data_IF_712107848343
#
_entry.id   IF_712107848343
#
_cell.length_a   1.000
_cell.length_b   1.000
_cell.length_c   1.000
_cell.angle_alpha   90.00
_cell.angle_beta   90.00
_cell.angle_gamma   90.00
#
_symmetry.space_group_name_H-M   'P 1'
#
loop_
_entity.id
_entity.type
_entity.pdbx_description
1 polymer ?
#
# COMPACT_ATOMS: atom_id res chain seq x y z
N UNK A 1 25.58 38.05 -52.29
CA UNK A 1 24.86 38.39 -50.59
C UNK A 1 25.08 39.45 -49.70
N UNK A 2 24.19 39.73 -49.44
CA UNK A 2 24.77 40.74 -48.67
C UNK A 2 24.19 39.94 -46.98
N UNK A 3 24.96 40.44 -46.09
CA UNK A 3 24.90 40.02 -44.85
C UNK A 3 23.52 39.69 -44.22
N UNK A 4 22.72 40.71 -44.23
CA UNK A 4 21.16 40.24 -44.11
C UNK A 4 20.77 38.98 -44.65
N UNK A 5 20.86 38.95 -46.23
CA UNK A 5 20.40 37.59 -47.07
C UNK A 5 20.94 36.37 -45.82
N UNK A 6 22.42 36.76 -45.51
CA UNK A 6 22.59 35.02 -44.85
C UNK A 6 22.16 34.91 -43.67
N UNK A 7 22.14 36.43 -42.82
CA UNK A 7 21.69 36.13 -41.36
C UNK A 7 19.84 35.38 -41.87
N UNK A 8 19.11 35.64 -42.56
CA UNK A 8 18.19 35.04 -42.98
C UNK A 8 18.06 33.52 -43.21
N UNK A 9 19.31 33.52 -44.07
CA UNK A 9 19.44 31.26 -44.75
C UNK A 9 19.63 30.94 -43.09
N UNK A 10 20.30 31.63 -42.26
CA UNK A 10 21.07 30.82 -41.04
C UNK A 10 19.95 30.53 -40.06
N UNK A 11 18.87 31.65 -39.79
CA UNK A 11 17.72 31.53 -39.10
C UNK A 11 17.09 30.78 -39.55
N UNK A 12 16.50 30.80 -40.74
CA UNK A 12 15.22 29.79 -41.61
C UNK A 12 16.17 28.40 -41.29
N UNK A 13 17.45 27.60 -41.53
CA UNK A 13 18.33 26.68 -40.96
C UNK A 13 18.21 26.14 -39.36
N UNK A 14 18.43 27.03 -38.80
CA UNK A 14 18.44 26.64 -37.01
C UNK A 14 16.66 26.68 -36.63
N UNK A 15 15.53 27.40 -37.25
CA UNK A 15 14.27 27.09 -36.79
C UNK A 15 13.98 26.12 -37.90
N UNK A 16 14.22 25.23 -38.95
CA UNK A 16 13.86 23.98 -39.46
C UNK A 16 15.18 22.51 -38.90
N UNK A 17 16.07 22.89 -38.22
CA UNK A 17 16.56 22.05 -37.25
C UNK A 17 15.79 21.79 -35.63
N UNK A 18 15.56 23.01 -35.28
CA UNK A 18 14.77 23.18 -34.24
C UNK A 18 13.29 22.16 -34.52
N UNK A 19 12.42 22.35 -35.46
CA UNK A 19 11.47 22.04 -36.21
C UNK A 19 11.60 20.49 -36.09
N UNK A 20 12.13 19.97 -36.77
CA UNK A 20 13.12 18.79 -37.54
C UNK A 20 13.04 17.90 -35.82
N UNK A 21 14.23 18.45 -34.79
CA UNK A 21 14.45 18.16 -33.72
C UNK A 21 13.11 17.67 -32.79
N UNK A 22 12.56 18.65 -32.72
CA UNK A 22 10.84 18.74 -32.32
C UNK A 22 10.19 17.47 -32.93
N UNK A 23 10.05 17.45 -33.98
CA UNK A 23 9.22 16.26 -34.64
C UNK A 23 9.51 14.91 -34.30
N UNK A 24 10.73 14.72 -34.54
CA UNK A 24 11.52 13.81 -34.08
C UNK A 24 11.28 13.28 -32.63
N UNK A 25 11.60 13.90 -32.20
CA UNK A 25 11.22 14.01 -30.12
C UNK A 25 10.23 13.49 -30.11
N UNK A 26 8.80 13.93 -30.87
CA UNK A 26 7.61 14.32 -30.71
C UNK A 26 7.38 12.93 -31.13
N UNK A 27 7.61 12.24 -32.02
CA UNK A 27 7.33 10.55 -32.80
C UNK A 27 7.65 9.42 -32.21
N UNK A 28 8.96 9.69 -31.63
CA UNK A 28 9.47 8.80 -30.79
C UNK A 28 9.21 8.30 -29.40
N UNK A 29 8.33 9.45 -29.21
CA UNK A 29 7.57 9.71 -27.81
C UNK A 29 6.14 9.30 -28.22
N UNK A 30 5.71 9.61 -28.68
CA UNK A 30 4.28 8.97 -29.42
C UNK A 30 4.45 7.53 -29.92
N UNK A 31 5.51 6.69 -30.28
CA UNK A 31 5.60 5.49 -30.68
C UNK A 31 6.26 5.20 -29.55
N UNK A 32 6.47 5.57 -28.32
CA UNK A 32 6.86 4.94 -27.04
C UNK A 32 5.65 4.85 -26.50
N UNK A 33 4.85 5.79 -26.18
CA UNK A 33 3.40 5.72 -25.36
C UNK A 33 2.59 4.73 -26.46
N UNK A 34 1.85 4.95 -27.47
CA UNK A 34 1.65 3.40 -28.08
C UNK A 34 1.91 2.23 -27.91
N UNK A 35 3.21 2.13 -27.35
CA UNK A 35 3.79 0.82 -27.11
C UNK A 35 3.37 0.28 -25.49
N UNK A 36 3.36 1.47 -25.08
CA UNK A 36 3.13 1.49 -23.61
C UNK A 36 1.92 0.69 -23.04
N UNK A 37 0.72 1.36 -24.04
CA UNK A 37 -0.75 1.26 -24.01
C UNK A 37 -1.11 0.24 -24.78
N UNK A 38 -0.49 -0.59 -25.48
CA UNK A 38 -0.74 -2.18 -26.54
C UNK A 38 0.04 -3.25 -25.71
N UNK A 39 0.88 -2.60 -24.72
CA UNK A 39 1.71 -3.83 -23.49
C UNK A 39 1.13 -4.30 -22.87
N UNK A 40 0.77 -5.68 -22.88
CA UNK A 40 0.04 -6.85 -22.07
C UNK A 40 0.60 -6.35 -20.86
N UNK A 41 0.17 -6.77 -19.64
CA UNK A 41 0.78 -6.84 -18.12
C UNK A 41 2.10 -7.96 -18.73
N UNK A 42 2.99 -8.36 -18.42
CA UNK A 42 3.77 -9.69 -18.42
C UNK A 42 3.41 -10.66 -17.16
N UNK A 43 2.95 -11.48 -17.59
CA UNK A 43 2.28 -13.04 -16.87
C UNK A 43 3.66 -13.09 -16.55
N UNK A 44 4.26 -13.30 -15.23
CA UNK A 44 5.42 -14.20 -15.01
C UNK A 44 4.58 -15.12 -13.72
N UNK A 45 5.25 -16.53 -13.97
CA UNK A 45 4.60 -17.58 -13.52
C UNK A 45 4.36 -17.27 -11.58
N UNK A 46 3.45 -17.55 -11.02
CA UNK A 46 3.13 -17.52 -9.93
C UNK A 46 3.99 -18.24 -8.72
N UNK A 47 4.78 -17.75 -8.22
CA UNK A 47 5.64 -18.63 -6.93
C UNK A 47 5.36 -19.10 -6.25
N UNK A 48 4.30 -20.24 -6.24
CA UNK A 48 3.43 -20.42 -4.81
C UNK A 48 4.13 -20.57 -3.42
N UNK A 49 3.98 -18.96 -2.70
CA UNK A 49 4.04 -19.40 -1.44
C UNK A 49 2.86 -20.41 -1.10
N UNK A 50 3.75 -21.06 -0.11
CA UNK A 50 2.84 -22.52 0.87
C UNK A 50 1.62 -21.83 1.20
N UNK A 51 0.27 -22.25 1.68
CA UNK A 51 -1.11 -22.17 2.37
C UNK A 51 -0.85 -21.51 3.78
N UNK A 52 -1.67 -20.52 4.43
CA UNK A 52 -1.43 -20.61 5.70
C UNK A 52 -0.48 -22.11 6.53
N UNK A 53 1.12 -21.03 7.14
CA UNK A 53 2.03 -22.52 7.28
C UNK A 53 1.47 -22.63 8.53
N UNK A 54 0.54 -21.92 9.64
CA UNK A 54 0.25 -22.23 10.71
C UNK A 54 -1.15 -22.21 11.21
N UNK A 55 -2.05 -22.67 11.42
CA UNK A 55 -3.40 -22.23 11.09
C UNK A 55 -3.88 -21.64 12.55
N UNK A 56 -3.10 -21.93 13.49
CA UNK A 56 -4.11 -20.58 14.59
C UNK A 56 -2.40 -19.38 15.23
N UNK A 57 -2.00 -19.42 16.42
CA UNK A 57 -1.30 -19.24 16.78
C UNK A 57 -0.20 -19.65 17.02
N UNK A 58 1.26 -19.25 16.79
CA UNK A 58 2.70 -19.22 16.99
C UNK A 58 3.18 -18.62 17.64
N UNK A 59 4.18 -18.76 18.63
CA UNK A 59 4.84 -17.88 19.41
C UNK A 59 6.30 -17.85 19.14
N UNK A 60 6.29 -16.27 19.35
CA UNK A 60 7.67 -15.06 19.09
C UNK A 60 8.16 -14.95 20.24
N UNK A 61 9.44 -14.86 19.73
CA UNK A 61 10.61 -13.55 20.73
C UNK A 61 10.76 -12.54 20.16
N UNK A 62 10.85 -11.59 20.93
CA UNK A 62 11.75 -10.27 20.26
C UNK A 62 13.03 -10.36 20.29
N UNK A 63 14.00 -10.84 19.20
CA UNK A 63 15.56 -10.44 19.35
C UNK A 63 15.94 -9.44 19.20
N UNK A 64 15.73 -8.54 18.60
CA UNK A 64 15.88 -7.00 18.50
C UNK A 64 15.02 -5.85 18.65
N UNK A 65 15.28 -4.63 19.37
CA UNK A 65 14.14 -3.45 18.86
C UNK A 65 15.50 -2.25 18.50
N UNK A 66 14.57 -1.74 17.57
CA UNK A 66 15.03 -0.45 17.22
C UNK A 66 14.36 0.75 17.20
N UNK A 67 14.78 1.86 17.53
CA UNK A 67 14.18 3.34 17.32
C UNK A 67 14.33 3.59 15.84
N UNK A 68 13.61 3.45 14.83
CA UNK A 68 13.94 4.26 13.31
C UNK A 68 13.81 5.43 12.98
N UNK A 69 13.30 6.25 13.83
CA UNK A 69 13.22 8.02 13.48
C UNK A 69 14.03 8.85 14.38
N UNK A 70 14.35 9.97 14.16
CA UNK A 70 14.53 10.88 15.56
C UNK A 70 14.00 10.96 16.32
N UNK A 71 12.42 11.22 16.11
CA UNK A 71 11.08 11.38 16.73
C UNK A 71 11.24 10.41 17.79
N UNK A 72 11.95 9.37 18.08
CA UNK A 72 11.82 8.08 18.73
C UNK A 72 10.23 7.92 18.53
N UNK A 73 9.03 7.97 17.33
CA UNK A 73 7.81 7.61 17.36
C UNK A 73 7.56 6.11 16.78
N UNK A 74 8.52 5.79 16.13
CA UNK A 74 9.01 4.79 15.38
C UNK A 74 9.59 3.19 15.87
N UNK A 75 9.17 2.15 16.35
CA UNK A 75 10.26 1.16 17.00
C UNK A 75 9.87 -0.31 15.44
N UNK A 76 11.08 -0.54 15.55
CA UNK A 76 11.03 -1.91 14.68
C UNK A 76 11.28 -3.04 15.84
N UNK A 77 10.33 -3.89 15.66
CA UNK A 77 10.75 -5.33 16.15
C UNK A 77 11.14 -7.09 15.50
N UNK A 78 12.35 -7.29 15.47
CA UNK A 78 12.77 -8.45 15.13
C UNK A 78 12.34 -9.67 15.70
N UNK A 79 11.32 -10.38 14.72
CA UNK A 79 10.76 -11.49 16.07
C UNK A 79 11.63 -13.03 15.25
N UNK A 80 11.72 -13.60 16.20
CA UNK A 80 12.33 -15.02 15.75
C UNK A 80 11.37 -15.87 16.32
N UNK A 81 11.49 -17.63 15.70
CA UNK A 81 10.06 -18.33 16.44
C UNK A 81 10.98 -18.75 17.97
N UNK A 82 10.29 -19.13 18.64
CA UNK A 82 10.29 -19.53 19.82
C UNK A 82 10.62 -21.15 20.09
N UNK A 83 10.22 -21.92 19.29
CA UNK A 83 10.22 -23.47 18.68
C UNK A 83 11.45 -23.65 17.85
N UNK A 84 12.00 -22.48 17.23
CA UNK A 84 13.21 -22.43 16.29
C UNK A 84 13.39 -23.31 15.04
N UNK A 85 12.31 -23.54 14.61
CA UNK A 85 11.21 -24.25 13.50
C UNK A 85 11.68 -22.76 11.94
N UNK A 86 11.79 -23.86 10.97
CA UNK A 86 11.52 -22.67 9.85
C UNK A 86 10.84 -21.65 10.28
N UNK A 87 11.05 -20.34 9.23
CA UNK A 87 10.10 -19.57 9.15
C UNK A 87 9.72 -19.64 7.49
N UNK A 88 8.44 -19.77 7.34
CA UNK A 88 7.50 -19.55 6.08
C UNK A 88 8.01 -18.53 5.24
N UNK A 89 8.72 -18.62 3.74
CA UNK A 89 8.41 -17.24 3.36
C UNK A 89 6.96 -16.39 3.20
N UNK A 90 7.08 -15.32 2.72
CA UNK A 90 6.04 -14.54 2.68
C UNK A 90 6.07 -13.27 1.75
N UNK A 91 4.81 -13.08 0.63
CA UNK A 91 5.22 -11.61 -0.20
C UNK A 91 5.23 -10.54 0.06
N UNK A 92 6.33 -9.85 -0.20
CA UNK A 92 6.69 -8.57 0.14
C UNK A 92 5.39 -7.40 0.10
N UNK A 93 5.14 -7.44 1.43
CA UNK A 93 3.97 -6.36 1.42
C UNK A 93 2.57 -6.53 2.29
N UNK A 94 3.04 -8.34 2.20
CA UNK A 94 2.08 -9.26 3.54
C UNK A 94 2.41 -8.53 5.43
N UNK A 95 1.42 -8.43 6.12
CA UNK A 95 1.43 -8.42 6.93
C UNK A 95 1.34 -9.66 8.60
N UNK A 96 2.36 -9.18 9.47
CA UNK A 96 1.25 -10.37 10.45
C UNK A 96 0.11 -9.90 11.22
N UNK A 97 -0.44 -10.78 12.24
CA UNK A 97 -1.93 -10.95 12.72
C UNK A 97 -0.96 -10.54 14.47
N UNK A 98 -1.25 -10.36 15.43
CA UNK A 98 -0.78 -10.14 16.68
C UNK A 98 -2.40 -10.47 17.54
N UNK A 99 -1.99 -11.10 18.01
CA UNK A 99 -3.14 -11.28 19.44
C UNK A 99 -2.26 -10.95 20.99
N UNK A 100 -2.59 -9.73 21.15
CA UNK A 100 -2.52 -9.45 22.55
C UNK A 100 -3.40 -9.34 23.39
N UNK A 101 -2.14 -9.52 24.54
CA UNK A 101 -2.53 -9.67 26.27
C UNK A 101 -2.36 -8.54 26.48
N UNK A 102 -3.39 -7.19 27.15
CA UNK A 102 -3.08 -6.31 27.33
C UNK A 102 -2.40 -5.89 28.77
N UNK A 103 -2.18 -4.77 29.29
CA UNK A 103 -1.77 -4.94 31.44
C UNK A 103 -3.83 -4.59 31.03
N UNK A 104 -4.11 -4.95 32.32
CA UNK A 104 -5.44 -5.01 33.02
C UNK A 104 -6.71 -6.18 32.20
N UNK A 105 -6.01 -6.98 32.01
CA UNK A 105 -6.61 -8.10 30.82
C UNK A 105 -7.38 -7.99 29.81
N UNK A 106 -7.51 -6.74 28.95
CA UNK A 106 -7.78 -6.73 28.12
C UNK A 106 -7.13 -8.05 26.62
N UNK A 107 -7.75 -8.13 26.06
CA UNK A 107 -7.22 -8.51 24.57
C UNK A 107 -7.73 -7.66 23.63
N UNK A 108 -6.73 -7.44 22.47
CA UNK A 108 -6.53 -7.14 21.23
C UNK A 108 -5.72 -7.23 19.67
N UNK A 109 -6.18 -7.85 19.09
CA UNK A 109 -5.81 -8.43 17.75
C UNK A 109 -5.25 -7.01 17.02
N UNK A 110 -4.27 -6.82 16.45
CA UNK A 110 -4.00 -6.18 15.34
C UNK A 110 -3.06 -6.58 13.94
N UNK A 111 -2.86 -5.58 13.27
CA UNK A 111 -1.99 -6.56 11.99
C UNK A 111 -0.70 -5.74 11.84
N UNK A 112 0.29 -5.73 11.38
CA UNK A 112 1.39 -5.06 11.16
C UNK A 112 1.81 -5.25 10.16
N UNK A 113 2.31 -4.10 8.78
CA UNK A 113 2.85 -5.46 7.85
C UNK A 113 3.86 -5.42 7.80
N UNK A 114 4.56 -7.23 7.46
CA UNK A 114 6.00 -7.12 7.34
C UNK A 114 7.07 -5.88 7.13
N UNK A 115 8.05 -5.08 7.27
CA UNK A 115 8.70 -4.25 6.82
C UNK A 115 9.98 -4.63 6.48
N UNK A 116 10.32 -5.26 5.91
CA UNK A 116 11.51 -5.90 5.55
C UNK A 116 11.39 -6.98 4.24
N UNK A 117 12.19 -7.58 3.50
CA UNK A 117 11.71 -8.92 2.58
C UNK A 117 12.41 -9.61 3.14
N UNK A 118 11.41 -11.07 2.51
CA UNK A 118 11.68 -12.39 2.99
C UNK A 118 12.84 -13.05 3.59
N UNK A 119 13.21 -13.22 4.64
CA UNK A 119 14.04 -13.43 5.45
C UNK A 119 14.00 -14.67 6.09
N UNK A 120 14.99 -15.74 6.07
CA UNK A 120 15.20 -16.96 6.70
C UNK A 120 15.13 -17.07 8.23
N UNK A 121 15.40 -16.09 8.74
CA UNK A 121 16.01 -16.20 10.44
C UNK A 121 15.10 -15.39 11.35
N UNK A 122 14.48 -14.49 10.47
CA UNK A 122 13.49 -13.67 11.33
C UNK A 122 12.26 -12.81 10.23
N UNK A 123 11.12 -12.02 11.08
CA UNK A 123 10.26 -11.75 10.54
C UNK A 123 10.48 -9.97 11.34
N UNK A 124 10.43 -8.41 10.28
CA UNK A 124 10.25 -7.57 10.93
C UNK A 124 8.98 -6.97 10.78
N UNK A 125 8.39 -5.85 12.17
CA UNK A 125 7.58 -5.31 11.80
C UNK A 125 7.87 -3.82 12.32
N UNK A 126 7.70 -2.70 11.65
CA UNK A 126 8.00 -1.26 12.34
C UNK A 126 6.74 -0.74 12.80
N UNK A 127 6.60 -0.11 14.03
CA UNK A 127 5.54 0.10 14.58
C UNK A 127 5.40 1.87 14.77
N UNK A 128 4.81 2.32 14.12
CA UNK A 128 4.54 4.30 14.87
C UNK A 128 3.64 4.32 16.14
N UNK A 129 4.28 4.85 17.36
CA UNK A 129 3.15 5.20 18.22
C UNK A 129 2.07 6.32 17.82
N UNK A 130 0.99 5.96 18.28
CA UNK A 130 -0.67 6.34 17.75
C UNK A 130 -1.18 7.43 18.80
N UNK A 131 -1.17 8.53 19.11
CA UNK A 131 -1.52 9.11 20.31
C UNK A 131 -3.01 8.19 20.36
N UNK A 132 -3.25 7.51 21.73
CA UNK A 132 -4.07 7.62 22.43
C UNK A 132 -4.45 5.96 21.85
N UNK A 133 -3.00 5.11 21.07
CA UNK A 133 -3.42 4.24 20.26
C UNK A 133 -3.30 2.99 21.24
N UNK A 134 -4.08 1.89 21.63
CA UNK A 134 -4.16 0.64 22.74
C UNK A 134 -2.74 -0.35 22.62
N UNK A 135 -2.82 -0.57 20.84
CA UNK A 135 -1.97 -1.72 20.37
C UNK A 135 -0.40 -0.95 20.08
N UNK A 136 -0.22 0.10 19.18
CA UNK A 136 1.14 0.99 19.60
C UNK A 136 1.78 1.37 20.77
N UNK A 137 0.60 2.13 21.45
CA UNK A 137 1.74 2.23 23.31
C UNK A 137 1.76 0.73 23.67
N UNK A 138 0.83 -0.06 23.75
CA UNK A 138 1.43 -1.39 23.97
C UNK A 138 2.82 -1.76 23.16
N UNK A 139 3.09 -1.81 22.25
CA UNK A 139 4.62 -2.16 21.88
C UNK A 139 5.62 -1.36 22.03
N UNK A 140 5.22 0.15 22.29
CA UNK A 140 6.19 1.07 22.60
C UNK A 140 6.93 0.71 24.15
N UNK A 141 5.99 0.60 24.96
CA UNK A 141 5.95 0.63 26.51
C UNK A 141 6.37 -0.77 27.47
N UNK A 142 5.40 -1.78 26.68
CA UNK A 142 5.76 -2.84 27.32
C UNK A 142 6.28 -3.93 26.32
N UNK A 143 6.36 -3.71 24.98
CA UNK A 143 7.07 -4.56 24.56
C UNK A 143 8.73 -4.56 24.31
N UNK A 144 9.50 -5.55 25.00
CA UNK A 144 11.27 -5.75 25.23
C UNK A 144 11.78 -6.80 24.17
N UNK A 145 12.74 -6.52 24.69
CA UNK A 145 14.25 -7.77 24.53
C UNK A 145 13.62 -9.37 24.62
N UNK A 146 13.17 -10.25 24.28
CA UNK A 146 12.75 -11.06 25.38
C UNK A 146 11.14 -11.43 25.27
N UNK A 147 11.03 -10.23 24.90
CA UNK A 147 9.29 -10.40 25.33
C UNK A 147 8.66 -11.54 24.34
N UNK A 148 7.42 -12.28 24.52
CA UNK A 148 7.01 -13.77 23.86
C UNK A 148 5.56 -12.58 23.32
N UNK A 149 5.37 -12.87 21.65
CA UNK A 149 4.30 -12.58 21.25
C UNK A 149 4.20 -13.88 20.63
N UNK A 150 2.35 -13.45 20.29
CA UNK A 150 1.15 -14.69 19.62
C UNK A 150 1.13 -13.93 18.41
N UNK A 151 1.50 -15.05 17.21
CA UNK A 151 1.20 -14.34 15.89
C UNK A 151 0.47 -15.49 15.34
N UNK A 152 -0.39 -14.96 14.25
CA UNK A 152 -0.81 -16.00 12.89
C UNK A 152 -0.08 -15.68 11.76
N UNK A 153 -0.06 -16.32 10.91
CA UNK A 153 0.56 -16.59 9.69
C UNK A 153 0.77 -15.78 8.75
N UNK A 154 1.55 -15.02 8.24
CA UNK A 154 1.76 -13.72 7.10
C UNK A 154 0.17 -13.90 6.52
N UNK A 155 -0.26 -12.93 6.25
CA UNK A 155 -1.07 -12.89 5.83
C UNK A 155 -1.33 -11.37 4.69
N UNK A 156 -2.60 -11.17 4.11
CA UNK A 156 -2.70 -9.96 3.00
C UNK A 156 -2.61 -9.94 1.79
N UNK A 157 -3.56 -9.85 0.96
CA UNK A 157 -3.22 -9.35 -0.62
C UNK A 157 -2.59 -8.08 -1.24
N UNK A 158 -2.32 -7.49 -0.50
CA UNK A 158 -1.21 -6.31 -1.04
C UNK A 158 0.34 -6.38 -0.69
N UNK A 159 0.30 -7.24 -1.78
CA UNK A 159 1.75 -7.83 -2.25
C UNK A 159 2.61 -7.22 -3.19
N UNK A 160 3.65 -7.34 -3.77
CA UNK A 160 4.57 -7.02 -4.73
C UNK A 160 4.80 -8.54 -5.44
N UNK A 161 4.03 -8.86 -7.07
CA UNK A 161 4.46 -9.80 -7.97
C UNK A 161 6.05 -9.82 -8.43
N UNK A 162 6.14 -10.85 -8.59
CA UNK A 162 7.64 -10.41 -9.73
C UNK A 162 6.71 -10.07 -11.03
N UNK A 163 7.84 -9.32 -11.58
CA UNK A 163 7.91 -8.86 -12.88
C UNK A 163 8.98 -7.61 -13.58
N UNK A 164 8.60 -7.30 -14.81
CA UNK A 164 9.87 -6.48 -14.99
C UNK A 164 9.60 -4.59 -15.54
N UNK A 165 8.15 -4.73 -14.94
CA UNK A 165 7.46 -3.37 -15.26
C UNK A 165 8.33 -2.46 -13.83
N UNK A 166 9.10 -1.08 -14.14
CA UNK A 166 9.13 -0.34 -13.54
C UNK A 166 8.16 0.06 -12.04
N UNK A 167 9.06 0.12 -10.71
CA UNK A 167 8.07 0.31 -9.95
C UNK A 167 8.07 1.54 -9.01
N UNK A 168 6.87 1.79 -9.07
CA UNK A 168 6.47 3.28 -8.53
C UNK A 168 5.83 3.20 -6.75
N UNK A 169 6.85 3.30 -5.65
CA UNK A 169 6.16 3.01 -4.12
C UNK A 169 5.98 4.37 -3.90
N UNK A 170 4.88 4.21 -3.39
CA UNK A 170 4.69 5.80 -2.61
C UNK A 170 4.12 5.40 -1.24
N UNK A 171 4.89 6.07 -0.19
CA UNK A 171 4.95 5.75 0.95
C UNK A 171 4.45 7.46 1.57
N UNK A 172 3.11 7.48 2.60
CA UNK A 172 2.88 8.33 3.52
C UNK A 172 3.07 7.85 4.66
N UNK A 173 4.28 8.83 5.72
CA UNK A 173 4.35 8.34 7.20
C UNK A 173 4.58 7.03 7.26
N UNK A 174 3.97 6.04 8.08
CA UNK A 174 4.01 4.91 8.62
C UNK A 174 3.46 3.77 7.25
N UNK A 175 3.13 3.92 6.27
CA UNK A 175 2.82 3.42 5.13
C UNK A 175 4.13 2.83 4.33
N UNK A 176 4.99 3.49 4.50
CA UNK A 176 6.61 3.06 4.23
C UNK A 176 7.19 1.55 4.43
N UNK A 177 6.22 1.02 5.67
CA UNK A 177 6.49 -0.73 5.95
C UNK A 177 6.26 -1.40 5.11
N UNK A 178 5.15 -1.74 4.28
CA UNK A 178 5.23 -2.66 3.03
C UNK A 178 6.04 -2.19 2.33
N UNK A 179 6.35 -0.62 1.85
CA UNK A 179 7.11 0.06 0.54
C UNK A 179 8.82 -0.68 0.81
N UNK A 180 8.89 -0.69 2.18
CA UNK A 180 10.76 -1.52 2.68
C UNK A 180 10.54 -2.54 2.54
N UNK A 181 9.70 -3.64 2.57
CA UNK A 181 9.61 -5.41 1.63
C UNK A 181 9.43 -5.16 0.54
N UNK A 182 8.73 -4.32 -0.40
CA UNK A 182 8.98 -4.44 -1.70
C UNK A 182 10.17 -3.89 -2.21
N UNK A 183 10.14 -3.02 -1.96
CA UNK A 183 11.95 -2.26 -1.85
C UNK A 183 13.31 -3.53 -2.05
N UNK A 184 13.21 -3.72 -0.68
CA UNK A 184 14.18 -5.04 -0.17
C UNK A 184 14.61 -5.73 -1.01
N UNK A 185 12.94 -6.35 -1.80
CA UNK A 185 12.72 -7.65 -2.56
C UNK A 185 13.12 -7.68 -3.77
N UNK A 186 13.26 -6.40 -4.01
CA UNK A 186 13.05 -6.04 -5.73
C UNK A 186 14.31 -5.57 -5.97
N UNK A 187 15.42 -5.22 -4.66
CA UNK A 187 16.83 -5.01 -5.10
C UNK A 187 17.67 -6.03 -4.93
N UNK A 188 17.14 -6.81 -4.16
CA UNK A 188 18.09 -8.52 -3.80
C UNK A 188 17.50 -9.14 -5.05
N UNK A 189 16.12 -9.35 -5.57
CA UNK A 189 15.10 -10.49 -6.46
C UNK A 189 15.41 -10.20 -7.81
N UNK A 190 15.26 -8.80 -7.64
CA UNK A 190 15.00 -8.44 -9.20
C UNK A 190 16.20 -7.14 -9.94
N UNK A 191 17.56 -7.43 -9.72
CA UNK A 191 18.16 -5.87 -9.53
C UNK A 191 18.48 -5.23 -10.57
N UNK A 192 17.95 -5.80 -11.96
CA UNK A 192 18.08 -4.98 -13.10
C UNK A 192 16.49 -4.06 -13.24
N UNK A 193 15.63 -4.48 -11.82
CA UNK A 193 14.19 -3.52 -11.82
C UNK A 193 14.28 -2.59 -11.20
N UNK A 194 13.87 -1.40 -12.51
CA UNK A 194 14.18 0.20 -12.17
C UNK A 194 12.83 0.10 -10.62
N UNK A 195 13.37 0.68 -9.77
CA UNK A 195 12.58 1.08 -8.26
C UNK A 195 12.42 2.71 -8.28
N UNK A 196 11.07 3.41 -8.04
CA UNK A 196 10.99 4.97 -7.25
C UNK A 196 10.33 4.44 -6.21
N UNK A 197 11.05 5.34 -5.37
CA UNK A 197 10.33 5.30 -4.34
C UNK A 197 10.54 6.89 -3.64
N UNK A 198 9.17 7.05 -3.31
CA UNK A 198 7.84 8.30 -3.26
C UNK A 198 8.03 8.57 -1.75
N UNK A 199 8.48 9.02 -0.56
CA UNK A 199 8.03 9.15 0.92
C UNK A 199 7.43 10.33 1.53
N UNK A 200 6.31 10.52 2.07
CA UNK A 200 5.85 11.74 2.02
C UNK A 200 6.01 11.77 4.04
N UNK A 201 7.05 12.58 4.31
CA UNK A 201 6.76 12.76 5.82
C UNK A 201 6.70 14.16 6.54
N UNK A 202 6.21 14.77 7.50
CA UNK A 202 6.60 15.92 7.51
C UNK A 202 7.55 16.60 7.58
N UNK A 203 8.78 15.99 8.80
CA UNK A 203 10.29 17.11 8.53
C UNK A 203 10.86 15.83 8.69
N UNK A 204 12.78 15.68 8.79
CA UNK A 204 13.90 15.11 9.34
C UNK A 204 12.91 14.36 10.03
N UNK A 205 12.54 15.03 11.43
CA UNK A 205 12.51 13.94 12.24
C UNK A 205 11.49 12.66 12.55
N UNK A 206 10.47 12.82 11.58
CA UNK A 206 9.61 11.18 10.66
C UNK A 206 10.74 10.41 9.55
N UNK A 207 11.24 10.74 9.59
CA UNK A 207 11.96 10.28 8.69
C UNK A 207 12.42 8.62 8.84
N UNK A 208 11.74 7.25 8.74
CA UNK A 208 12.13 6.08 9.04
C UNK A 208 13.13 5.65 8.66
N UNK A 209 13.73 4.90 9.07
CA UNK A 209 15.10 4.36 8.08
C UNK A 209 15.75 5.30 7.44
N UNK A 210 16.13 6.36 7.41
CA UNK A 210 16.78 7.37 6.72
C UNK A 210 18.00 6.47 5.79
N UNK A 211 18.98 5.95 7.07
CA UNK A 211 20.56 5.21 6.73
C UNK A 211 19.59 4.42 5.83
N UNK A 212 19.27 3.65 6.16
CA UNK A 212 19.46 2.94 5.06
C UNK A 212 18.48 2.83 4.08
N UNK A 213 17.57 3.61 3.55
CA UNK A 213 17.12 4.08 2.55
C UNK A 213 18.55 4.72 1.78
N UNK A 214 19.04 5.98 2.14
CA UNK A 214 20.12 6.31 1.68
C UNK A 214 21.40 5.43 1.09
N UNK A 215 21.46 4.74 1.97
CA UNK A 215 22.49 3.25 1.25
C UNK A 215 22.05 3.00 0.18
N UNK A 216 20.64 2.47 0.28
CA UNK A 216 20.41 1.70 -0.47
C UNK A 216 20.14 2.46 -2.34
N UNK A 217 19.79 3.55 -1.83
CA UNK A 217 20.00 4.33 -3.15
C UNK A 217 21.59 5.23 -3.97
N UNK A 218 22.70 4.77 -2.68
CA UNK A 218 23.87 4.69 -3.09
C UNK A 218 24.71 3.94 -3.92
N UNK A 219 24.22 2.33 -3.05
CA UNK A 219 24.38 1.32 -3.83
C UNK A 219 23.94 0.52 -5.03
N UNK A 220 22.49 1.34 -5.03
CA UNK A 220 21.69 0.56 -6.57
C UNK A 220 21.70 1.88 -7.85
N UNK A 221 22.15 1.69 -8.84
CA UNK A 221 21.33 2.74 -9.60
C UNK A 221 20.50 2.97 -10.28
N UNK A 222 19.74 1.74 -10.16
CA UNK A 222 18.51 1.39 -10.55
C UNK A 222 17.50 1.94 -9.19
N UNK A 223 18.02 2.47 -8.28
CA UNK A 223 16.73 2.74 -7.18
C UNK A 223 16.97 4.26 -6.99
N UNK A 224 15.75 4.74 -7.19
CA UNK A 224 15.64 6.21 -6.99
C UNK A 224 14.64 6.87 -5.89
N UNK A 225 15.68 7.29 -5.17
CA UNK A 225 14.95 7.97 -3.84
C UNK A 225 14.36 9.35 -3.40
N UNK A 226 13.21 9.49 -3.15
CA UNK A 226 12.22 10.63 -3.47
C UNK A 226 11.59 11.05 -1.66
N UNK A 227 12.51 11.44 -0.95
CA UNK A 227 12.05 12.55 0.59
C UNK A 227 11.15 13.36 -0.07
N UNK A 228 9.91 13.97 0.67
CA UNK A 228 9.13 15.22 0.42
C UNK A 228 9.07 15.42 1.86
N UNK A 229 8.96 16.21 2.31
CA UNK A 229 8.40 17.19 3.19
C UNK A 229 7.43 18.24 3.25
N UNK A 230 6.17 17.84 4.09
CA UNK A 230 5.09 18.94 4.11
C UNK A 230 5.35 20.38 5.03
N UNK A 231 6.24 19.99 5.78
CA UNK A 231 6.29 21.05 7.05
C UNK A 231 7.72 20.88 7.37
N UNK A 232 8.64 21.12 6.50
CA UNK A 232 10.80 21.20 6.93
C UNK A 232 10.74 21.83 7.87
N UNK A 233 11.69 21.42 8.88
CA UNK A 233 12.10 22.17 9.95
C UNK A 233 12.72 23.68 9.59
N UNK A 234 12.92 24.78 10.09
CA UNK A 234 13.93 25.90 9.83
C UNK A 234 15.46 25.68 9.69
N UNK A 235 15.81 24.94 9.81
CA UNK A 235 17.39 24.50 10.32
C UNK A 235 17.62 23.18 8.67
N UNK A 236 16.69 22.91 7.93
CA UNK A 236 16.64 21.81 7.09
C UNK A 236 17.34 22.20 5.48
N UNK A 237 17.53 21.99 4.83
CA UNK A 237 18.08 22.27 3.30
C UNK A 237 17.65 21.49 2.56
N UNK A 238 16.66 21.58 1.71
CA UNK A 238 16.37 20.93 0.28
C UNK A 238 17.79 20.23 -0.40
N UNK A 239 17.67 19.21 -1.28
CA UNK A 239 18.98 18.35 -1.53
C UNK A 239 19.74 17.53 -0.40
N UNK A 240 19.83 18.21 0.73
CA UNK A 240 20.64 17.75 1.83
C UNK A 240 19.61 16.56 2.83
N UNK A 241 18.48 17.18 3.17
CA UNK A 241 17.67 16.77 4.15
C UNK A 241 16.68 15.92 3.86
N UNK A 242 16.09 16.56 2.60
CA UNK A 242 15.25 16.21 1.62
C UNK A 242 15.15 16.60 0.11
N UNK A 243 14.44 15.72 -0.52
CA UNK A 243 13.93 15.46 -2.63
C UNK A 243 13.27 16.77 -2.35
N UNK A 244 12.29 16.86 -2.13
CA UNK A 244 11.37 17.67 -2.47
C UNK A 244 10.60 18.53 -1.28
N UNK A 245 10.09 19.82 -1.47
CA UNK A 245 9.01 20.33 -0.04
C UNK A 245 7.80 20.07 -0.67
N UNK A 246 7.22 19.90 0.25
CA UNK A 246 5.66 19.20 -0.03
C UNK A 246 5.27 18.13 0.31
N UNK A 247 4.22 17.85 -0.12
CA UNK A 247 3.53 16.58 -0.08
C UNK A 247 3.65 15.92 -1.51
N UNK A 248 3.58 14.65 -1.79
CA UNK A 248 4.03 13.87 -2.73
C UNK A 248 2.51 13.93 -3.61
N UNK A 249 2.90 14.13 -5.06
CA UNK A 249 1.83 14.70 -5.52
C UNK A 249 2.02 13.98 -7.16
N UNK A 250 0.88 13.86 -7.74
CA UNK A 250 1.02 13.86 -9.20
C UNK A 250 1.60 14.79 -10.25
N UNK A 251 1.64 15.82 -9.86
CA UNK A 251 2.51 16.71 -10.51
C UNK A 251 3.71 16.16 -10.57
N UNK A 252 4.45 16.47 -8.77
CA UNK A 252 5.51 15.71 -8.93
C UNK A 252 5.99 14.44 -9.21
N UNK A 253 5.35 13.40 -9.49
CA UNK A 253 5.63 12.28 -10.28
C UNK A 253 5.90 12.40 -11.96
N UNK A 254 4.80 13.42 -12.75
CA UNK A 254 5.01 13.90 -13.78
C UNK A 254 6.32 14.68 -13.74
N UNK A 255 6.75 15.79 -13.08
CA UNK A 255 8.01 16.35 -13.50
C UNK A 255 9.34 15.26 -13.21
N UNK A 256 9.04 14.18 -12.40
CA UNK A 256 10.42 13.34 -12.22
C UNK A 256 10.25 11.61 -13.02
N UNK A 257 9.38 11.01 -12.82
CA UNK A 257 9.09 9.68 -13.43
C UNK A 257 9.54 10.02 -15.11
N UNK A 258 10.61 9.27 -15.86
CA UNK A 258 10.52 8.95 -17.65
C UNK A 258 9.40 8.47 -17.84
N UNK A 259 9.06 8.46 -19.20
CA UNK A 259 7.69 7.94 -19.16
C UNK A 259 7.73 6.38 -20.09
N UNK A 260 7.08 5.25 -18.51
CA UNK A 260 7.13 4.09 -18.62
C UNK A 260 5.99 3.73 -18.35
N UNK A 261 5.25 2.58 -18.28
CA UNK A 261 4.46 2.11 -17.82
C UNK A 261 4.59 1.24 -16.86
N UNK A 262 4.37 1.90 -15.51
CA UNK A 262 4.72 1.36 -13.98
C UNK A 262 3.81 1.12 -13.72
N UNK A 263 3.89 0.37 -12.73
CA UNK A 263 3.02 -0.54 -11.77
C UNK A 263 3.48 0.30 -10.24
N UNK A 264 2.20 0.88 -9.59
CA UNK A 264 2.20 1.77 -8.77
C UNK A 264 1.83 1.47 -7.51
N UNK A 265 2.54 1.67 -6.25
CA UNK A 265 1.76 0.76 -4.66
C UNK A 265 1.57 1.89 -3.55
N UNK A 266 0.70 2.13 -3.28
CA UNK A 266 0.36 3.07 -2.43
C UNK A 266 0.03 2.85 -1.12
N UNK A 267 0.51 3.41 -0.09
CA UNK A 267 0.46 3.20 1.27
C UNK A 267 0.35 4.59 1.91
N UNK A 268 -0.82 4.78 2.46
CA UNK A 268 -0.11 6.15 3.38
C UNK A 268 -2.02 6.40 4.04
N UNK A 269 -1.68 8.02 4.81
CA UNK A 269 -3.24 8.39 5.41
C UNK A 269 -4.19 8.64 4.41
N UNK A 270 -5.49 8.57 4.22
CA UNK A 270 -6.73 8.52 3.46
C UNK A 270 -6.45 9.17 2.73
N UNK A 271 -6.66 10.88 3.05
CA UNK A 271 -6.67 11.65 1.55
C UNK A 271 -5.42 11.89 1.06
N UNK A 272 -3.90 11.40 1.10
CA UNK A 272 -2.96 11.05 0.09
C UNK A 272 -3.29 9.93 -0.35
N UNK A 273 -3.74 8.79 -0.23
CA UNK A 273 -4.29 7.84 -1.30
C UNK A 273 -5.45 8.02 -1.90
N UNK A 274 -6.40 8.64 -1.42
CA UNK A 274 -7.49 9.07 -2.66
C UNK A 274 -7.16 10.43 -3.48
N UNK A 275 -6.40 11.17 -2.97
CA UNK A 275 -5.84 11.78 -4.37
C UNK A 275 -4.79 11.37 -5.06
N UNK A 276 -3.97 10.29 -4.58
CA UNK A 276 -3.30 9.55 -5.56
C UNK A 276 -3.70 8.61 -6.14
N UNK A 277 -4.62 7.70 -6.07
CA UNK A 277 -5.34 6.89 -6.62
C UNK A 277 -6.40 7.91 -7.85
N UNK A 278 -7.39 8.73 -7.26
CA UNK A 278 -7.97 9.26 -8.67
C UNK A 278 -7.02 10.26 -9.41
N UNK A 279 -5.78 11.19 -9.19
CA UNK A 279 -4.95 11.60 -9.80
C UNK A 279 -4.20 10.60 -11.17
N UNK A 280 -3.84 9.23 -10.24
CA UNK A 280 -3.34 8.36 -11.43
C UNK A 280 -3.93 7.64 -12.42
N UNK A 281 -5.56 7.35 -11.43
CA UNK A 281 -6.79 7.56 -12.64
C UNK A 281 -6.67 8.41 -14.16
N UNK A 282 -6.66 9.59 -13.67
CA UNK A 282 -6.57 10.60 -14.40
C UNK A 282 -5.34 11.12 -15.22
N UNK A 283 -4.83 10.68 -14.77
CA UNK A 283 -3.33 10.56 -15.61
C UNK A 283 -2.83 9.20 -16.90
N UNK A 284 -4.54 8.69 -16.74
CA UNK A 284 -4.41 7.27 -17.44
C UNK A 284 -3.58 6.36 -17.19
N UNK A 285 -3.56 5.89 -15.82
CA UNK A 285 -2.62 4.75 -15.39
C UNK A 285 -4.15 3.95 -15.35
N UNK A 286 -3.57 2.62 -16.00
CA UNK A 286 -4.72 1.18 -15.80
C UNK A 286 -4.91 1.06 -14.44
N UNK A 287 -6.23 1.05 -13.92
CA UNK A 287 -6.69 0.42 -12.34
C UNK A 287 -5.91 -0.79 -11.79
N UNK A 288 -5.56 -1.86 -13.18
CA UNK A 288 -4.68 -3.09 -12.51
C UNK A 288 -3.74 -2.38 -12.36
N UNK A 289 -3.03 -1.36 -12.68
CA UNK A 289 -1.58 -1.34 -12.32
C UNK A 289 -1.48 -0.18 -11.04
N UNK A 290 -2.31 0.06 -10.18
CA UNK A 290 -2.52 1.20 -9.36
C UNK A 290 -2.89 0.15 -7.94
N UNK A 291 -2.31 -0.05 -7.15
CA UNK A 291 -2.39 -0.70 -5.96
C UNK A 291 -2.04 -0.04 -4.78
N UNK A 292 -2.93 -0.48 -3.81
CA UNK A 292 -3.29 0.37 -2.72
C UNK A 292 -3.69 -0.50 -1.35
N UNK A 293 -3.39 -0.05 -0.49
CA UNK A 293 -3.39 -0.51 1.22
C UNK A 293 -3.95 0.33 1.98
N UNK A 294 -4.72 0.43 2.77
CA UNK A 294 -4.85 1.55 3.97
C UNK A 294 -5.27 0.90 5.32
N UNK A 295 -4.56 1.49 6.55
CA UNK A 295 -4.62 1.38 7.49
C UNK A 295 -5.31 2.03 8.46
N UNK A 296 -6.11 1.17 9.37
CA UNK A 296 -7.47 1.40 9.73
C UNK A 296 -8.56 1.82 8.96
N UNK A 297 -9.52 3.15 9.34
CA UNK A 297 -10.46 3.14 8.91
C UNK A 297 -10.68 3.95 7.33
N UNK A 298 -9.71 4.31 6.85
CA UNK A 298 -9.66 4.58 5.68
C UNK A 298 -9.79 3.56 4.70
N UNK A 299 -11.09 4.00 3.89
CA UNK A 299 -11.39 3.70 2.43
C UNK A 299 -11.26 4.73 1.36
N UNK A 300 -10.75 4.01 0.46
CA UNK A 300 -10.50 4.38 -0.60
C UNK A 300 -11.03 4.15 -2.17
N UNK A 301 -11.95 5.02 -2.18
CA UNK A 301 -13.32 4.93 -3.25
C UNK A 301 -12.41 4.71 -4.70
N UNK A 302 -12.17 3.81 -5.33
CA UNK A 302 -12.29 3.39 -6.74
C UNK A 302 -13.46 4.23 -7.73
N UNK A 303 -12.76 4.89 -8.59
CA UNK A 303 -13.91 5.52 -9.53
C UNK A 303 -13.99 3.88 -10.39
N UNK A 304 -15.53 3.66 -10.70
CA UNK A 304 -15.61 2.30 -11.37
C UNK A 304 -15.51 2.71 -12.86
N UNK A 305 -14.66 2.04 -13.40
CA UNK A 305 -14.48 2.13 -15.20
C UNK A 305 -16.35 2.00 -15.16
N UNK A 306 -16.44 3.33 -16.46
CA UNK A 306 -17.96 3.52 -17.24
C UNK A 306 -18.28 2.29 -17.87
N UNK A 307 -19.07 1.24 -17.05
CA UNK A 307 -20.11 0.29 -17.35
C UNK A 307 -20.80 0.39 -18.59
N UNK A 308 -20.50 -0.40 -19.62
CA UNK A 308 -21.44 -0.87 -20.36
C UNK A 308 -23.20 -0.50 -19.80
N UNK A 309 -24.01 -0.22 -20.54
CA UNK A 309 -25.24 0.43 -19.88
C UNK A 309 -25.98 -0.82 -19.21
N UNK A 310 -26.33 -0.32 -18.23
CA UNK A 310 -26.99 -1.40 -17.24
C UNK A 310 -27.60 -2.42 -17.96
N UNK A 311 -27.37 -3.55 -17.54
CA UNK A 311 -28.44 -4.64 -17.10
C UNK A 311 -29.34 -4.55 -15.42
N UNK A 312 -30.12 -4.34 -15.39
CA UNK A 312 -30.89 -4.19 -14.37
C UNK A 312 -30.92 -5.05 -13.10
N UNK A 313 -29.83 -4.60 -12.70
CA UNK A 313 -29.65 -6.26 -11.05
C UNK A 313 -30.55 -5.93 -10.70
N UNK A 314 -31.56 -6.72 -9.62
CA UNK A 314 -32.69 -6.53 -8.63
C UNK A 314 -31.87 -5.97 -7.47
N UNK A 315 -32.24 -4.65 -6.83
CA UNK A 315 -32.42 -3.86 -5.59
C UNK A 315 -32.15 -4.78 -4.20
N UNK A 316 -30.58 -4.84 -4.30
CA UNK A 316 -30.21 -5.85 -3.25
C UNK A 316 -30.45 -4.74 -1.65
N UNK A 317 -31.22 -5.78 -0.76
CA UNK A 317 -31.83 -4.96 0.65
C UNK A 317 -31.00 -5.42 1.47
N UNK A 318 -30.18 -4.24 2.70
CA UNK A 318 -29.24 -4.87 3.78
C UNK A 318 -29.76 -4.34 4.45
N UNK A 319 -30.15 -5.00 5.29
CA UNK A 319 -30.73 -4.91 6.70
C UNK A 319 -29.95 -5.05 7.67
N UNK A 320 -29.29 -3.87 8.80
CA UNK A 320 -28.74 -3.95 10.14
C UNK A 320 -29.74 -4.03 11.33
N UNK A 321 -29.77 -5.35 12.00
CA UNK A 321 -30.63 -6.08 12.59
C UNK A 321 -30.58 -4.66 13.77
N UNK A 322 -29.33 -4.77 14.07
CA UNK A 322 -29.68 -4.03 15.83
C UNK A 322 -30.03 -2.46 15.64
N UNK A 323 -29.29 -1.81 14.71
CA UNK A 323 -29.95 -0.11 14.58
C UNK A 323 -31.82 -0.60 13.44
N UNK A 324 -31.94 -1.59 13.47
CA UNK A 324 -33.01 -1.83 12.44
C UNK A 324 -33.00 -1.20 11.25
N UNK A 325 -31.89 -0.45 10.43
CA UNK A 325 -31.59 0.19 9.53
C UNK A 325 -31.44 -0.45 8.35
N UNK A 326 -32.47 -0.33 6.92
CA UNK A 326 -32.55 -1.27 5.55
C UNK A 326 -32.66 -0.01 4.49
N UNK A 327 -31.55 -0.27 3.80
CA UNK A 327 -31.03 0.65 2.86
C UNK A 327 -30.26 -0.10 1.67
N UNK A 328 -30.67 0.26 0.59
CA UNK A 328 -30.70 -0.41 -0.81
C UNK A 328 -28.83 -0.37 -1.19
N UNK A 329 -28.36 -1.62 -1.55
CA UNK A 329 -27.04 -1.60 -1.25
C UNK A 329 -26.63 -1.34 -3.16
N UNK A 330 -25.75 -0.44 -3.65
CA UNK A 330 -25.76 -0.84 -5.38
C UNK A 330 -24.25 -1.16 -5.18
N UNK A 331 -23.51 -1.98 -5.87
CA UNK A 331 -22.23 -2.48 -6.74
C UNK A 331 -20.98 -0.64 -5.92
N UNK A 332 -21.48 0.19 -6.52
CA UNK A 332 -20.81 1.51 -6.45
C UNK A 332 -20.38 1.48 -5.13
N UNK A 333 -21.00 1.06 -4.01
CA UNK A 333 -20.78 1.61 -2.36
C UNK A 333 -20.08 0.29 -2.11
N UNK A 334 -19.39 -0.69 -2.69
CA UNK A 334 -18.10 -1.22 -2.43
C UNK A 334 -18.46 -2.64 -1.25
N UNK A 335 -17.60 -2.67 -0.21
CA UNK A 335 -18.18 -3.84 0.11
C UNK A 335 -19.17 -3.86 1.38
N UNK A 336 -19.79 -4.61 2.51
CA UNK A 336 -20.46 -4.61 3.11
C UNK A 336 -20.17 -3.69 4.51
N UNK A 337 -18.65 -3.16 4.94
CA UNK A 337 -18.44 -2.52 6.18
C UNK A 337 -18.17 -1.21 5.02
N UNK A 338 -17.99 -0.69 4.09
CA UNK A 338 -17.96 0.42 3.20
C UNK A 338 -19.57 1.24 2.97
N UNK A 339 -20.47 0.03 3.25
CA UNK A 339 -21.84 0.25 2.62
C UNK A 339 -22.14 0.97 4.40
N UNK A 340 -21.61 -0.13 5.12
CA UNK A 340 -22.50 0.30 6.78
C UNK A 340 -22.10 1.74 6.90
N UNK A 341 -20.29 1.99 6.83
CA UNK A 341 -20.02 3.03 7.16
C UNK A 341 -20.86 4.71 6.28
N UNK A 342 -21.14 4.10 5.24
CA UNK A 342 -22.01 4.98 4.61
C UNK A 342 -23.16 5.45 5.11
N UNK A 343 -24.16 4.65 5.52
CA UNK A 343 -24.87 4.72 6.17
C UNK A 343 -25.06 4.96 7.70
N UNK A 344 -23.84 5.28 7.90
CA UNK A 344 -22.96 5.74 9.19
C UNK A 344 -23.36 4.15 10.85
N UNK A 345 -23.74 3.25 10.58
CA UNK A 345 -23.90 1.88 10.89
C UNK A 345 -22.76 1.72 11.77
N UNK A 346 -22.30 1.78 12.77
CA UNK A 346 -21.26 1.51 13.81
C UNK A 346 -20.61 0.02 13.76
N UNK A 347 -19.75 -0.23 12.79
CA UNK A 347 -19.31 -1.36 12.88
C UNK A 347 -17.55 -1.76 13.62
N UNK A 348 -17.13 -2.44 14.16
CA UNK A 348 -16.29 -3.39 14.59
C UNK A 348 -15.01 -3.56 13.51
N UNK A 349 -13.89 -2.57 13.21
CA UNK A 349 -13.32 -2.69 12.30
C UNK A 349 -11.66 -2.84 12.68
N UNK A 350 -11.05 -3.32 11.66
CA UNK A 350 -9.25 -3.18 12.19
C UNK A 350 -8.84 -3.14 11.00
N UNK A 351 -8.39 -4.62 10.58
CA UNK A 351 -7.62 -4.77 9.47
C UNK A 351 -8.15 -4.46 8.03
N UNK A 352 -9.32 -4.62 7.95
CA UNK A 352 -9.80 -4.24 6.34
C UNK A 352 -9.40 -5.17 5.15
N UNK A 353 -8.63 -5.87 5.59
CA UNK A 353 -8.44 -7.35 4.71
C UNK A 353 -8.56 -8.53 5.46
N UNK A 354 -9.78 -8.89 5.71
CA UNK A 354 -10.20 -9.85 5.66
C UNK A 354 -9.43 -10.79 6.80
N UNK A 355 -8.30 -10.79 7.76
CA UNK A 355 -7.12 -11.47 8.54
C UNK A 355 -7.44 -11.56 9.92
N UNK A 356 -7.87 -9.90 10.38
CA UNK A 356 -8.00 -10.09 12.24
C UNK A 356 -9.60 -10.62 12.64
N UNK A 357 -10.45 -10.76 11.76
CA UNK A 357 -12.21 -11.11 11.99
C UNK A 357 -12.70 -10.61 13.03
N UNK A 358 -12.11 -8.82 13.05
CA UNK A 358 -12.65 -8.21 13.98
C UNK A 358 -14.01 -7.52 13.80
N UNK A 359 -14.56 -7.32 12.12
CA UNK A 359 -15.53 -7.00 11.23
C UNK A 359 -16.28 -8.31 11.29
N UNK A 360 -16.16 -9.84 11.94
CA UNK A 360 -17.29 -10.48 12.14
C UNK A 360 -18.76 -10.31 12.47
N UNK A 361 -19.26 -10.61 11.80
CA UNK A 361 -20.72 -10.33 11.90
C UNK A 361 -22.10 -12.00 11.46
N UNK A 362 -23.03 -12.06 12.47
CA UNK A 362 -23.86 -13.07 11.98
C UNK A 362 -24.96 -12.71 10.53
N UNK A 363 -24.71 -13.63 9.65
CA UNK A 363 -25.69 -13.77 8.89
C UNK A 363 -26.99 -14.16 9.28
N UNK A 364 -28.12 -13.32 9.49
CA UNK A 364 -29.34 -14.14 9.78
C UNK A 364 -30.02 -14.90 8.36
N UNK A 365 -30.04 -13.53 7.43
CA UNK A 365 -30.81 -14.22 6.35
C UNK A 365 -29.68 -13.47 4.78
N UNK A 366 -30.04 -14.31 3.83
CA UNK A 366 -29.50 -14.18 2.66
C UNK A 366 -27.97 -14.52 2.66
N UNK A 367 -27.52 -14.19 1.25
CA UNK A 367 -26.14 -14.46 0.69
C UNK A 367 -25.30 -13.62 0.57
N UNK A 368 -23.86 -13.72 1.02
CA UNK A 368 -22.81 -13.11 0.60
C UNK A 368 -21.76 -13.58 -0.39
N UNK A 369 -20.89 -12.90 -0.78
CA UNK A 369 -19.61 -13.14 -1.43
C UNK A 369 -18.22 -12.55 -1.28
N UNK A 370 -17.35 -13.50 -1.29
CA UNK A 370 -15.77 -13.06 -1.15
C UNK A 370 -15.57 -13.00 -2.76
N UNK A 371 -15.26 -11.88 -2.73
CA UNK A 371 -13.83 -11.93 -4.18
C UNK A 371 -12.58 -12.32 -4.38
N UNK A 372 -12.42 -12.76 -3.06
CA UNK A 372 -11.04 -13.13 -2.58
C UNK A 372 -11.35 -14.17 -1.07
N UNK A 373 -10.85 -15.74 -0.68
CA UNK A 373 -10.97 -16.35 0.13
C UNK A 373 -10.32 -15.47 1.13
N UNK A 374 -10.86 -15.13 2.36
CA UNK A 374 -10.51 -14.21 3.76
C UNK A 374 -9.56 -14.92 3.86
N UNK A 375 -8.25 -14.21 5.17
CA UNK A 375 -7.44 -15.12 5.85
C UNK A 375 -7.47 -15.29 6.89
N UNK A 376 -8.88 -14.90 7.65
CA UNK A 376 -9.60 -15.97 8.63
C UNK A 376 -10.48 -16.38 8.12
N UNK A 377 -10.84 -17.60 8.38
CA UNK A 377 -11.57 -18.20 8.52
C UNK A 377 -13.11 -18.37 9.31
N UNK A 378 -14.19 -17.53 8.40
CA UNK A 378 -15.16 -17.39 9.18
C UNK A 378 -16.40 -18.37 9.73
N UNK A 379 -16.46 -18.50 10.79
CA UNK A 379 -17.33 -19.37 11.47
C UNK A 379 -18.55 -19.60 10.54
N UNK A 380 -19.13 -20.78 10.15
CA UNK A 380 -20.44 -20.64 9.67
C UNK A 380 -22.20 -19.64 9.81
N UNK A 381 -22.40 -19.69 8.89
CA UNK A 381 -23.37 -18.46 9.37
C UNK A 381 -22.88 -16.98 9.55
N UNK A 382 -21.50 -16.74 9.69
CA UNK A 382 -21.04 -15.38 9.90
C UNK A 382 -20.04 -15.13 8.34
N UNK A 383 -20.02 -13.84 8.35
CA UNK A 383 -19.13 -12.79 7.37
C UNK A 383 -18.24 -11.75 7.78
N UNK A 384 -17.42 -11.36 7.29
CA UNK A 384 -16.67 -10.80 7.41
C UNK A 384 -16.66 -9.61 6.56
N UNK A 385 -17.31 -7.93 7.00
CA UNK A 385 -17.69 -7.27 6.53
C UNK A 385 -16.58 -5.89 5.50
N UNK A 386 -15.44 -6.43 6.29
CA UNK A 386 -14.34 -6.20 5.13
C UNK A 386 -13.90 -6.44 3.86
N UNK A 387 -14.34 -7.68 3.37
CA UNK A 387 -14.00 -7.93 2.40
C UNK A 387 -15.04 -9.02 1.67
N UNK A 388 -16.15 -8.85 2.07
CA UNK A 388 -17.45 -9.44 1.31
C UNK A 388 -18.43 -8.55 0.68
N UNK A 389 -19.14 -8.83 -0.31
CA UNK A 389 -20.07 -7.79 -0.42
C UNK A 389 -21.62 -8.89 -0.73
N UNK A 390 -22.68 -8.18 -0.99
CA UNK A 390 -23.77 -8.99 -0.82
C UNK A 390 -24.30 -9.94 -2.28
N UNK A 391 -24.76 -11.10 -1.93
CA UNK A 391 -24.98 -12.16 -3.26
C UNK A 391 -26.53 -12.27 -3.47
N UNK A 392 -27.43 -12.11 -2.44
CA UNK A 392 -28.39 -11.54 -2.17
C UNK A 392 -28.73 -10.55 -1.51
N UNK A 393 -30.15 -9.66 -1.16
CA UNK A 393 -30.86 -9.13 0.03
C UNK A 393 -30.33 -10.23 1.17
N UNK A 394 -29.60 -9.52 2.49
CA UNK A 394 -28.81 -10.06 3.44
C UNK A 394 -28.96 -9.17 4.59
N UNK A 395 -29.65 -9.99 5.58
CA UNK A 395 -29.76 -9.50 7.16
C UNK A 395 -28.56 -9.54 8.12
N UNK A 396 -27.85 -8.81 8.45
CA UNK A 396 -26.66 -8.58 9.38
C UNK A 396 -26.99 -8.49 10.80
N UNK A 397 -26.78 -9.00 11.64
CA UNK A 397 -26.84 -8.76 13.27
C UNK A 397 -26.24 -7.63 13.59
N UNK A 398 -25.14 -6.82 12.74
CA UNK A 398 -24.47 -5.68 13.42
C UNK A 398 -25.03 -4.24 13.32
#
# INVERSE_FOLDING_TARGET
>A
MTALSLFGWISLALALQAAIGLGIGFSRHWQRYRRLELAPAAVVAETPVAAAAWRATRKFRVARRVVEDQAASVCSFHLVPEDGQPLPPFHPGQFLTFDLDLPGGDTLVRCYSLSDAPQPDHYRVSIKRVPSGRSSNYFHDHVAVGSMLSLRAPGGHFYLEAGTAPLVLIAGGIGITPMLSMLNWSLTQQPEREVWLFHGVRNASEQVMREHLESQARQHANFHLHICHSDPLPDEVAGRDYHHAGRVSIDLLRLTLPLHAYQFYICGPGPMMASMVAGLEDWGVAGARIHFEAFGPASVKRRAPAAPAQEAGTDIQITFARTGMTATWRRSAGTLLEFAEQEGIPVDSSCRSGACGTCRTTITAGEVSYNQPPDYDPEPGTCLLCVCTPKTSVTLEA
#
